data_IF_887857022406
#
_entry.id   IF_887857022406
#
_cell.length_a   1.000
_cell.length_b   1.000
_cell.length_c   1.000
_cell.angle_alpha   90.00
_cell.angle_beta   90.00
_cell.angle_gamma   90.00
#
_symmetry.space_group_name_H-M   'P 1'
#
loop_
_entity.id
_entity.type
_entity.pdbx_description
1 polymer ?
#
# COMPACT_ATOMS: atom_id res chain seq x y z
N UNK A 1 -25.47 7.59 -4.48
CA UNK A 1 -24.19 6.32 -4.61
C UNK A 1 -23.00 6.68 -5.14
N UNK A 2 -22.31 7.59 -4.08
CA UNK A 2 -20.91 8.18 -4.45
C UNK A 2 -20.14 7.60 -5.97
N UNK A 3 -19.70 7.77 -6.84
CA UNK A 3 -18.77 7.27 -7.62
C UNK A 3 -17.21 7.60 -7.35
N UNK A 4 -16.64 6.87 -7.06
CA UNK A 4 -15.17 7.12 -6.44
C UNK A 4 -14.40 7.03 -7.60
N UNK A 5 -13.51 8.09 -8.01
CA UNK A 5 -12.43 7.35 -9.21
C UNK A 5 -11.62 6.66 -8.66
N UNK A 6 -11.23 5.12 -9.13
CA UNK A 6 -10.20 4.56 -8.92
C UNK A 6 -8.86 4.74 -9.31
N UNK A 7 -8.30 5.85 -8.91
CA UNK A 7 -6.73 5.82 -8.75
C UNK A 7 -6.27 5.35 -8.37
N UNK A 8 -6.02 4.39 -9.15
CA UNK A 8 -5.15 2.67 -9.14
C UNK A 8 -3.26 3.31 -9.29
N UNK A 9 -3.04 3.85 -8.03
CA UNK A 9 -1.65 3.51 -8.64
C UNK A 9 -1.22 2.47 -8.46
N UNK A 10 -0.31 2.51 -9.59
CA UNK A 10 0.41 0.93 -9.76
C UNK A 10 2.08 1.44 -9.91
N UNK A 11 2.80 0.46 -9.06
CA UNK A 11 4.08 0.35 -8.27
C UNK A 11 5.43 0.00 -9.40
N UNK A 12 5.80 -0.14 -10.39
CA UNK A 12 6.52 -1.12 -10.75
C UNK A 12 7.94 -0.95 -10.83
N UNK A 13 8.06 -2.12 -10.23
CA UNK A 13 9.79 -2.45 -10.27
C UNK A 13 10.63 -3.27 -10.99
N UNK A 14 10.96 -2.33 -11.58
CA UNK A 14 12.42 -2.16 -12.48
C UNK A 14 13.47 -2.88 -11.73
N UNK A 15 13.83 -4.08 -11.43
CA UNK A 15 15.19 -5.01 -12.04
C UNK A 15 15.05 -6.19 -11.22
N UNK A 16 14.84 -7.23 -12.25
CA UNK A 16 14.85 -8.52 -11.75
C UNK A 16 13.72 -9.47 -12.54
N UNK A 17 13.73 -10.48 -12.91
CA UNK A 17 13.23 -11.44 -13.76
C UNK A 17 11.73 -11.90 -13.00
N UNK A 18 10.89 -11.31 -13.35
CA UNK A 18 9.73 -10.74 -12.92
C UNK A 18 9.25 -12.39 -12.44
N UNK A 19 9.26 -12.53 -10.45
CA UNK A 19 8.65 -13.80 -10.50
C UNK A 19 7.07 -12.85 -10.13
N UNK A 20 6.34 -13.38 -11.44
CA UNK A 20 4.78 -12.84 -11.39
C UNK A 20 4.14 -14.24 -11.09
N UNK A 21 4.46 -14.27 -9.34
CA UNK A 21 2.91 -14.76 -8.55
C UNK A 21 2.36 -14.01 -7.71
N UNK A 22 1.54 -13.85 -8.37
CA UNK A 22 -0.04 -13.26 -7.03
C UNK A 22 0.23 -14.24 -5.63
N UNK A 23 0.75 -13.71 -4.86
CA UNK A 23 0.48 -13.97 -3.50
C UNK A 23 0.05 -13.76 -2.66
N UNK A 24 -1.08 -13.07 -2.29
CA UNK A 24 -1.44 -12.02 -1.70
C UNK A 24 -2.57 -10.89 -1.66
N UNK A 25 -3.63 -11.35 -2.23
CA UNK A 25 -4.92 -10.12 -2.48
C UNK A 25 -5.35 -9.72 -1.52
N UNK A 26 -5.67 -8.76 -0.59
CA UNK A 26 -6.02 -7.82 0.58
C UNK A 26 -7.12 -7.49 0.23
N UNK A 27 -8.27 -8.35 -0.38
CA UNK A 27 -10.20 -7.93 -0.25
C UNK A 27 -10.21 -8.15 0.75
N UNK A 28 -10.85 -7.61 1.54
CA UNK A 28 -12.33 -7.00 2.20
C UNK A 28 -13.46 -7.53 1.00
N UNK A 29 -14.39 -8.67 1.55
CA UNK A 29 -15.31 -9.07 1.37
C UNK A 29 -16.34 -7.99 1.24
N UNK A 30 -17.02 -7.45 -0.20
CA UNK A 30 -18.27 -6.84 -0.27
C UNK A 30 -18.93 -6.16 0.85
N UNK A 31 -17.99 -4.73 0.04
CA UNK A 31 -19.43 -3.65 0.40
C UNK A 31 -18.68 -2.20 0.93
N UNK A 32 -17.51 -1.81 0.33
CA UNK A 32 -17.14 -0.27 0.28
C UNK A 32 -16.57 -0.36 -1.32
N UNK A 33 -15.47 1.00 -0.68
CA UNK A 33 -14.17 1.11 -1.30
C UNK A 33 -12.99 -0.02 -1.49
N UNK A 34 -12.53 -0.09 -2.34
CA UNK A 34 -11.76 -1.41 -2.73
C UNK A 34 -10.54 -1.50 -1.79
N UNK A 35 -9.99 -2.06 -0.57
CA UNK A 35 -9.34 -2.24 0.37
C UNK A 35 -9.50 -1.65 1.95
N UNK A 36 -8.13 -2.02 2.63
CA UNK A 36 -8.39 -1.19 4.06
C UNK A 36 -8.04 -0.08 4.16
N UNK A 37 -8.74 0.64 4.71
CA UNK A 37 -8.62 2.03 5.19
C UNK A 37 -6.97 2.31 5.88
N UNK A 38 -6.15 2.77 5.06
CA UNK A 38 -4.42 3.11 5.93
C UNK A 38 -5.20 3.60 7.44
N UNK A 39 -5.73 4.43 7.48
CA UNK A 39 -5.76 5.42 8.71
C UNK A 39 -6.31 4.83 9.62
N UNK A 40 -7.70 3.48 9.41
CA UNK A 40 -8.17 2.77 10.77
C UNK A 40 -7.28 1.63 10.94
N UNK A 41 -6.48 1.13 10.13
CA UNK A 41 -5.27 0.49 10.72
C UNK A 41 -4.45 0.98 11.57
N UNK A 42 -4.07 2.27 11.23
CA UNK A 42 -3.24 3.26 11.90
C UNK A 42 -3.77 3.65 13.92
N UNK A 43 -4.93 3.59 13.60
CA UNK A 43 -5.39 4.03 14.84
C UNK A 43 -5.95 2.79 15.40
N UNK A 44 -6.37 1.70 15.08
CA UNK A 44 -6.56 0.41 15.87
C UNK A 44 -6.11 -0.72 14.69
N UNK A 45 -4.55 -1.06 15.20
CA UNK A 45 -4.17 -1.74 14.66
C UNK A 45 -4.49 -3.44 14.74
N UNK A 46 -5.37 -3.48 15.95
CA UNK A 46 -6.63 -4.72 16.09
C UNK A 46 -7.20 -4.97 14.56
N UNK A 47 -7.73 -4.45 13.95
CA UNK A 47 -8.22 -4.70 12.66
C UNK A 47 -7.46 -5.57 11.59
N UNK A 48 -6.36 -5.31 11.52
CA UNK A 48 -5.44 -6.02 10.59
C UNK A 48 -5.76 -7.70 10.64
N UNK A 49 -6.15 -7.53 12.14
CA UNK A 49 -6.47 -9.28 12.44
C UNK A 49 -7.76 -9.85 11.89
N UNK A 50 -8.47 -9.47 11.55
CA UNK A 50 -10.14 -8.89 10.49
C UNK A 50 -9.66 -9.04 9.30
N UNK A 51 -8.55 -9.03 9.03
CA UNK A 51 -8.25 -9.07 7.08
C UNK A 51 -8.45 -10.52 7.26
N UNK A 52 -8.91 -11.24 5.75
CA UNK A 52 -8.79 -12.20 5.04
C UNK A 52 -7.57 -13.03 4.84
N UNK A 53 -7.07 -14.22 6.02
CA UNK A 53 -6.03 -14.87 5.99
C UNK A 53 -5.01 -13.99 6.40
N UNK A 54 -5.61 -13.36 7.79
CA UNK A 54 -4.69 -12.67 8.23
C UNK A 54 -3.59 -13.31 9.11
N UNK A 55 -3.81 -14.60 9.18
CA UNK A 55 -2.32 -15.37 10.13
C UNK A 55 -2.04 -16.39 8.82
N UNK A 56 -2.01 -15.98 7.40
CA UNK A 56 -1.12 -16.56 6.14
C UNK A 56 0.20 -16.02 6.08
N UNK A 57 0.74 -16.34 5.53
CA UNK A 57 2.36 -15.55 4.92
C UNK A 57 1.89 -14.93 4.03
N UNK A 58 2.36 -13.43 4.39
CA UNK A 58 2.05 -12.41 3.51
C UNK A 58 2.87 -12.26 2.01
N UNK A 59 4.20 -12.80 2.25
CA UNK A 59 4.93 -12.92 1.12
C UNK A 59 5.74 -14.14 1.12
N UNK A 60 5.29 -15.26 0.68
CA UNK A 60 5.65 -17.07 1.16
C UNK A 60 6.86 -17.12 -0.49
N UNK A 61 7.59 -17.38 0.49
CA UNK A 61 9.01 -17.06 -0.80
C UNK A 61 10.17 -15.58 -0.84
N UNK A 62 9.21 -14.89 0.40
CA UNK A 62 10.31 -14.44 0.80
C UNK A 62 11.65 -14.52 1.03
N UNK A 63 12.79 -14.66 0.94
CA UNK A 63 14.26 -14.95 1.10
C UNK A 63 14.89 -13.50 1.77
N UNK A 64 14.75 -12.06 1.62
CA UNK A 64 15.34 -11.08 2.24
C UNK A 64 14.69 -10.96 3.44
N UNK A 65 15.55 -10.57 4.52
CA UNK A 65 15.91 -10.24 5.69
C UNK A 65 14.88 -8.56 5.52
N UNK A 66 15.50 -7.83 4.49
CA UNK A 66 15.36 -6.48 4.28
C UNK A 66 14.75 -6.35 3.31
N UNK A 67 13.13 -6.49 2.44
CA UNK A 67 12.81 -6.13 1.49
C UNK A 67 12.73 -5.04 1.47
N UNK A 68 12.72 -4.66 -0.21
CA UNK A 68 12.51 -2.94 -0.43
C UNK A 68 11.28 -2.76 -1.09
N UNK A 69 10.98 -1.39 -0.04
CA UNK A 69 9.16 -0.88 -0.81
C UNK A 69 9.54 0.16 -1.29
N UNK A 70 8.88 0.05 -2.89
CA UNK A 70 8.65 1.51 -3.21
C UNK A 70 7.52 1.74 -3.70
N UNK A 71 7.21 2.99 -3.18
CA UNK A 71 6.32 4.13 -3.31
C UNK A 71 6.29 5.42 -4.22
N UNK A 72 5.87 4.98 -5.68
CA UNK A 72 5.43 5.83 -6.88
C UNK A 72 3.76 6.34 -7.24
N UNK A 73 3.59 7.59 -6.43
CA UNK A 73 2.87 8.47 -6.77
C UNK A 73 3.04 9.34 -7.64
N UNK A 74 1.64 9.09 -8.93
CA UNK A 74 1.69 10.01 -9.72
C UNK A 74 1.74 11.28 -9.65
N UNK A 75 2.97 12.23 -10.19
CA UNK A 75 3.34 13.28 -10.17
C UNK A 75 4.30 13.78 -9.04
N UNK A 76 4.69 12.77 -8.50
CA UNK A 76 5.72 12.81 -7.23
C UNK A 76 7.25 11.40 -7.56
N UNK A 77 7.96 11.95 -6.95
CA UNK A 77 9.35 11.44 -7.05
C UNK A 77 9.24 9.92 -5.99
N UNK A 78 9.10 8.81 -6.78
CA UNK A 78 9.64 7.49 -6.58
C UNK A 78 10.41 7.83 -5.20
N UNK A 79 9.65 7.71 -3.85
CA UNK A 79 9.65 7.00 -2.52
C UNK A 79 10.15 5.92 -2.55
N UNK A 80 11.36 5.08 -1.44
CA UNK A 80 11.99 3.94 -1.31
C UNK A 80 12.18 3.62 0.19
N UNK A 81 11.92 2.37 0.84
CA UNK A 81 12.13 1.88 2.35
C UNK A 81 12.19 0.70 2.36
N UNK A 82 13.09 -0.03 3.13
CA UNK A 82 13.17 -1.26 3.75
C UNK A 82 12.41 -1.73 4.77
N UNK A 83 11.95 -2.73 4.91
CA UNK A 83 11.20 -3.01 6.14
C UNK A 83 11.86 -4.77 6.43
N UNK A 84 11.57 -4.43 7.63
CA UNK A 84 12.31 -6.50 8.07
C UNK A 84 11.08 -7.39 8.09
N UNK A 85 11.57 -8.61 7.41
CA UNK A 85 10.30 -9.73 7.16
C UNK A 85 10.86 -11.06 7.75
N UNK A 86 11.51 -10.74 8.39
CA UNK A 86 12.52 -11.97 9.24
C UNK A 86 12.15 -13.69 9.03
N UNK A 87 12.51 -13.79 7.21
CA UNK A 87 12.02 -15.24 6.56
C UNK A 87 12.57 -16.55 7.64
N UNK A 88 13.22 -16.48 8.62
CA UNK A 88 13.79 -17.27 9.36
C UNK A 88 12.78 -17.83 10.35
N UNK A 89 11.75 -17.21 10.85
CA UNK A 89 10.31 -17.24 11.76
C UNK A 89 9.29 -17.13 11.02
N UNK A 90 9.27 -17.35 9.87
CA UNK A 90 7.89 -17.99 8.71
C UNK A 90 7.14 -16.35 7.66
N UNK A 91 8.55 -15.11 7.99
CA UNK A 91 7.99 -14.38 7.56
C UNK A 91 7.20 -13.49 8.82
N UNK A 92 6.34 -12.73 7.53
CA UNK A 92 5.37 -11.50 8.04
C UNK A 92 4.02 -12.14 7.70
N UNK A 93 3.31 -12.24 8.61
CA UNK A 93 1.89 -12.52 8.32
C UNK A 93 0.93 -11.74 7.59
N UNK A 94 -0.23 -11.83 6.85
CA UNK A 94 -0.88 -10.52 6.58
C UNK A 94 -1.37 -9.59 7.22
N UNK A 95 -1.32 -9.84 8.28
CA UNK A 95 -1.94 -8.80 9.28
C UNK A 95 -0.47 -8.07 9.72
N UNK A 96 1.03 -8.66 10.31
CA UNK A 96 1.56 -7.71 10.13
C UNK A 96 2.30 -7.13 9.11
N UNK A 97 1.64 -7.76 8.09
CA UNK A 97 2.48 -6.65 6.68
C UNK A 97 1.47 -5.46 6.42
N UNK A 98 0.14 -5.68 6.52
CA UNK A 98 -1.04 -4.76 6.64
C UNK A 98 -0.44 -3.79 7.74
N UNK A 99 0.27 -4.22 8.92
CA UNK A 99 0.49 -3.19 10.08
C UNK A 99 1.58 -2.43 9.40
N UNK A 100 2.89 -2.75 8.91
CA UNK A 100 3.79 -2.70 8.59
C UNK A 100 3.82 -1.85 7.63
N UNK A 101 3.02 -1.77 6.38
CA UNK A 101 3.05 -1.04 5.27
C UNK A 101 1.92 0.04 5.91
N UNK A 102 0.93 0.06 6.29
CA UNK A 102 0.36 1.31 6.75
C UNK A 102 1.27 2.61 7.14
N UNK A 103 2.67 1.88 8.13
CA UNK A 103 3.73 2.63 8.71
C UNK A 103 4.45 3.15 7.71
N UNK A 104 4.68 2.78 7.08
CA UNK A 104 5.52 2.53 5.21
C UNK A 104 5.02 4.01 4.57
N UNK A 105 3.64 3.49 4.62
CA UNK A 105 3.06 4.61 3.21
C UNK A 105 2.45 6.17 4.30
N UNK A 106 2.56 5.91 5.51
CA UNK A 106 2.26 7.57 6.57
C UNK A 106 3.62 8.12 6.21
N UNK A 107 4.34 7.64 6.68
CA UNK A 107 6.08 8.42 6.45
C UNK A 107 6.13 8.77 5.08
N UNK A 108 5.62 7.73 3.82
CA UNK A 108 6.09 8.11 2.37
C UNK A 108 4.74 9.67 2.50
N UNK A 109 3.63 9.58 2.42
CA UNK A 109 2.49 10.14 2.48
C UNK A 109 3.15 11.61 3.21
N UNK A 110 3.73 11.38 4.71
CA UNK A 110 4.15 12.75 5.43
C UNK A 110 5.57 13.17 4.19
N UNK A 111 6.08 12.82 3.82
CA UNK A 111 7.97 12.70 3.13
C UNK A 111 7.65 13.86 1.80
N UNK A 112 6.12 13.32 1.32
CA UNK A 112 5.14 13.75 -0.26
C UNK A 112 4.45 14.87 0.32
N UNK A 113 3.83 15.26 0.89
CA UNK A 113 3.01 16.09 1.85
C UNK A 113 3.26 17.63 1.09
N UNK A 114 4.34 17.77 1.70
CA UNK A 114 5.54 18.95 1.94
C UNK A 114 6.34 19.52 0.45
N UNK A 115 5.99 17.93 -1.31
CA UNK A 115 6.81 18.39 -2.02
C UNK A 115 5.16 19.03 -3.28
N UNK A 116 6.00 19.97 -3.99
CA UNK A 116 4.98 20.50 -5.16
C UNK A 116 5.30 19.22 -6.03
N UNK A 117 4.05 18.63 -6.42
CA UNK A 117 3.42 17.94 -7.37
C UNK A 117 3.94 18.28 -8.87
N UNK A 118 3.91 17.68 -9.77
CA UNK A 118 4.35 17.72 -11.32
C UNK A 118 3.02 18.09 -11.33
N UNK A 119 2.62 18.79 -12.29
CA UNK A 119 1.19 19.20 -13.29
C UNK A 119 0.77 18.04 -13.40
N UNK A 120 -0.58 17.84 -13.64
CA UNK A 120 -1.56 16.55 -13.42
C UNK A 120 -1.44 15.39 -12.07
N UNK A 121 -0.53 15.86 -11.59
CA UNK A 121 -0.11 14.99 -10.58
C UNK A 121 -1.62 15.41 -9.21
N UNK A 122 -2.07 14.37 -8.63
CA UNK A 122 -2.94 15.14 -7.34
C UNK A 122 -2.36 15.41 -5.95
N UNK A 123 -2.33 16.51 -5.28
CA UNK A 123 -2.01 17.10 -4.33
C UNK A 123 -2.30 15.82 -2.98
N UNK A 124 -1.08 15.84 -2.36
CA UNK A 124 -1.36 14.97 -0.73
C UNK A 124 -1.10 16.62 -0.04
N UNK A 125 -2.26 16.24 1.07
CA UNK A 125 -2.37 17.03 2.07
C UNK A 125 -3.51 18.08 2.36
N UNK A 126 -3.74 18.77 2.92
CA UNK A 126 -4.93 19.74 3.35
C UNK A 126 -5.17 20.67 1.58
N UNK A 127 -6.35 20.40 1.43
CA UNK A 127 -6.44 20.78 -0.47
C UNK A 127 -6.21 19.49 -1.04
N UNK A 128 -5.78 18.45 -1.14
CA UNK A 128 -5.73 17.18 -1.70
C UNK A 128 -6.35 15.51 -1.28
N UNK A 129 -5.30 14.78 -1.45
CA UNK A 129 -5.78 13.43 -1.21
C UNK A 129 -5.48 13.24 -0.05
N UNK A 130 -6.44 13.25 1.05
CA UNK A 130 -6.24 13.18 2.88
C UNK A 130 -5.62 11.54 2.67
N UNK A 131 -4.44 10.98 3.84
CA UNK A 131 -4.11 9.73 4.44
C UNK A 131 -5.51 8.47 4.68
N UNK A 132 -6.66 9.30 5.52
CA UNK A 132 -7.99 8.72 5.47
C UNK A 132 -8.50 8.76 4.15
N UNK A 133 -8.35 9.38 3.20
CA UNK A 133 -8.91 8.72 2.13
C UNK A 133 -8.10 7.27 1.46
N UNK A 134 -6.50 7.32 1.58
CA UNK A 134 -5.92 6.25 1.37
C UNK A 134 -6.40 5.05 1.61
N UNK A 135 -6.84 3.96 0.45
CA UNK A 135 -7.13 2.67 0.98
C UNK A 135 -5.78 1.49 0.57
N UNK A 136 -5.34 0.51 1.18
CA UNK A 136 -4.72 -0.07 0.91
C UNK A 136 -5.05 -1.53 -0.20
N UNK A 137 -5.17 -2.11 -1.28
CA UNK A 137 -5.81 -2.50 -2.17
C UNK A 137 -4.70 -3.96 -2.17
N UNK A 138 -4.03 -3.97 -2.80
CA UNK A 138 -3.11 -5.41 -3.05
C UNK A 138 -1.67 -5.19 -2.83
N UNK A 139 -0.88 -6.21 -2.65
CA UNK A 139 0.34 -6.28 -2.22
C UNK A 139 0.69 -7.19 -2.63
N UNK A 140 1.68 -6.76 -3.74
CA UNK A 140 2.67 -7.72 -4.31
C UNK A 140 3.99 -8.16 -4.19
N UNK A 141 4.72 -9.03 -3.84
CA UNK A 141 5.73 -9.48 -3.99
C UNK A 141 6.49 -9.81 -5.82
N UNK A 142 7.55 -8.92 -6.03
CA UNK A 142 7.66 -8.69 -7.20
C UNK A 142 9.33 -9.31 -7.16
N UNK A 143 9.68 -9.62 -6.32
CA UNK A 143 11.08 -10.01 -6.10
C UNK A 143 11.58 -11.25 -5.53
N UNK A 144 12.58 -11.81 -5.17
CA UNK A 144 12.58 -12.28 -3.43
C UNK A 144 13.46 -11.27 -2.52
N UNK A 145 13.02 -10.02 -2.77
CA UNK A 145 13.70 -8.98 -1.83
C UNK A 145 13.23 -7.72 -2.34
N UNK A 146 11.65 -7.43 -2.79
CA UNK A 146 11.12 -6.37 -3.36
C UNK A 146 9.73 -6.73 -3.10
N UNK A 147 8.81 -5.48 -2.21
CA UNK A 147 7.19 -5.37 -2.82
C UNK A 147 7.17 -4.35 -3.04
N UNK A 148 5.82 -4.51 -3.69
CA UNK A 148 5.04 -3.66 -4.51
C UNK A 148 3.32 -3.46 -3.65
N UNK A 149 3.08 -2.07 -3.79
CA UNK A 149 1.54 -2.09 -3.08
C UNK A 149 1.13 -1.43 -3.95
N UNK A 150 -0.17 -1.73 -4.49
CA UNK A 150 -1.57 -1.18 -5.21
C UNK A 150 -2.44 -0.05 -3.62
N UNK A 151 -2.62 1.06 -3.95
CA UNK A 151 -3.59 2.11 -3.06
C UNK A 151 -4.35 3.00 -4.24
N UNK A 152 -5.78 2.79 -3.38
CA UNK A 152 -6.41 3.66 -4.12
C UNK A 152 -7.18 5.06 -3.01
N UNK A 153 -7.35 6.00 -3.61
CA UNK A 153 -7.90 7.01 -2.68
C UNK A 153 -9.66 7.66 -3.17
N UNK A 154 -10.07 7.76 -2.12
CA UNK A 154 -11.89 8.33 -2.23
C UNK A 154 -11.17 9.61 -2.72
N UNK A 155 -11.82 10.06 -3.73
CA UNK A 155 -11.56 12.00 -3.95
C UNK A 155 -13.09 12.20 -4.53
N UNK A 156 -13.68 13.16 -3.59
CA UNK A 156 -14.94 13.82 -4.07
C UNK A 156 -15.16 14.22 -5.32
N UNK A 157 -15.63 13.59 -6.38
CA UNK A 157 -16.68 14.18 -7.37
C UNK A 157 -16.85 15.59 -7.78
N UNK A 158 -15.75 16.29 -8.66
CA UNK A 158 -16.48 17.70 -8.72
C UNK A 158 -17.75 18.15 -8.80
N UNK A 159 -18.54 18.84 -8.03
CA UNK A 159 -19.91 19.06 -8.04
C UNK A 159 -19.73 20.43 -9.07
N UNK A 160 -20.12 20.28 -10.21
CA UNK A 160 -20.26 21.41 -11.42
C UNK A 160 -21.36 22.40 -10.89
#
# INVERSE_FOLDING_TARGET
MARYWLLQIRYIAWQGVPMLRHLSQYSVEQTGPPGVQLAAIEQDPSLASRLQGSKLSAFPGMLAVRPSVRIHVFGYKAWSYQIHAYPDRGGLTIEDAAIALTKVVRRAYNDLVEMVCLPGGWPLGPGGITFDQLYLVDVYQVSRGSIQLDLTAEIPTPTD
#
